data_IF_354533443783
#
_entry.id   IF_354533443783
#
_cell.length_a   1.000
_cell.length_b   1.000
_cell.length_c   1.000
_cell.angle_alpha   90.00
_cell.angle_beta   90.00
_cell.angle_gamma   90.00
#
_symmetry.space_group_name_H-M   'P 1'
#
loop_
_entity.id
_entity.type
_entity.pdbx_description
1 polymer ?
#
# COMPACT_ATOMS: atom_id res chain seq x y z
N UNK A 1 4.93 2.97 8.36
CA UNK A 1 4.86 2.36 9.38
C UNK A 1 6.14 1.04 9.86
N UNK A 2 6.07 0.59 11.03
CA UNK A 2 6.88 -0.77 10.87
C UNK A 2 6.10 -1.54 11.51
N UNK A 3 6.29 -3.00 10.92
CA UNK A 3 5.69 -3.89 11.44
C UNK A 3 6.18 -4.16 12.79
N UNK A 4 5.26 -5.23 13.60
CA UNK A 4 5.52 -5.97 14.82
C UNK A 4 6.62 -6.75 14.16
N UNK A 5 7.93 -6.92 15.26
CA UNK A 5 9.03 -7.90 14.96
C UNK A 5 8.50 -9.24 15.42
N UNK A 6 8.97 -10.00 14.85
CA UNK A 6 8.88 -11.66 15.70
C UNK A 6 7.73 -12.56 14.75
N UNK A 7 7.80 -13.54 14.91
CA UNK A 7 7.62 -15.02 14.51
C UNK A 7 5.92 -15.31 14.94
N UNK A 8 6.31 -15.38 16.31
CA UNK A 8 5.29 -15.72 16.97
C UNK A 8 4.44 -15.08 17.84
N UNK A 9 3.63 -14.03 16.85
CA UNK A 9 3.16 -12.62 17.56
C UNK A 9 1.93 -12.96 17.73
N UNK A 10 1.28 -12.25 18.78
CA UNK A 10 -0.38 -12.32 19.46
C UNK A 10 -1.20 -12.06 18.19
N UNK A 11 -2.55 -12.70 18.06
CA UNK A 11 -3.60 -12.54 17.45
C UNK A 11 -3.31 -11.05 16.64
N UNK A 12 -3.48 -9.63 17.95
CA UNK A 12 -3.97 -8.77 17.62
C UNK A 12 -2.65 -8.27 16.75
N UNK A 13 -1.86 -8.80 16.93
CA UNK A 13 -0.26 -7.71 16.27
C UNK A 13 -0.11 -8.97 14.92
N UNK A 14 -0.47 -9.71 14.58
CA UNK A 14 -0.78 -10.39 13.69
C UNK A 14 -1.80 -9.82 12.32
N UNK A 15 -3.02 -9.82 13.14
CA UNK A 15 -3.75 -8.89 12.18
C UNK A 15 -3.49 -7.54 11.92
N UNK A 16 -3.01 -6.33 12.72
CA UNK A 16 -2.23 -5.34 12.78
C UNK A 16 -0.91 -5.29 11.16
N UNK A 17 0.16 -6.23 11.45
CA UNK A 17 1.01 -6.84 10.35
C UNK A 17 0.20 -7.04 8.74
N UNK A 18 -0.72 -8.18 9.13
CA UNK A 18 -1.34 -8.33 7.71
C UNK A 18 -2.30 -7.33 7.18
N UNK A 19 -3.01 -6.71 8.17
CA UNK A 19 -3.23 -4.89 7.35
C UNK A 19 -2.58 -4.21 6.54
N UNK A 20 -1.43 -4.12 7.74
CA UNK A 20 -0.49 -3.31 7.03
C UNK A 20 0.08 -3.88 5.61
N UNK A 21 0.76 -5.08 5.51
CA UNK A 21 1.29 -5.75 4.41
C UNK A 21 -0.01 -5.23 3.19
N UNK A 22 -1.09 -5.47 3.83
CA UNK A 22 -2.53 -5.50 2.52
C UNK A 22 -2.45 -3.85 2.18
N UNK A 23 -1.93 -3.06 3.31
CA UNK A 23 -2.28 -1.50 2.23
C UNK A 23 -0.68 -1.10 1.70
N UNK A 24 0.46 -1.57 2.35
CA UNK A 24 1.54 -1.28 0.95
C UNK A 24 1.25 -1.80 -0.11
N UNK A 25 0.55 -3.28 -0.24
CA UNK A 25 0.64 -4.15 -1.16
C UNK A 25 -0.12 -2.97 -2.14
N UNK A 26 -1.37 -2.23 -2.03
CA UNK A 26 -2.34 -1.62 -2.79
C UNK A 26 -1.09 -0.18 -3.36
N UNK A 27 -0.75 0.14 -2.49
CA UNK A 27 -0.11 1.33 -2.86
C UNK A 27 1.28 0.95 -4.17
N UNK A 28 2.18 0.13 -3.66
CA UNK A 28 2.79 -0.27 -4.27
C UNK A 28 2.36 -1.14 -5.80
N UNK A 29 1.48 -1.32 -5.67
CA UNK A 29 0.78 -2.05 -7.00
C UNK A 29 0.28 -0.38 -7.86
N UNK A 30 -0.14 0.57 -7.04
CA UNK A 30 -0.70 1.76 -7.73
C UNK A 30 0.52 2.60 -8.33
N UNK A 31 1.68 3.04 -7.30
CA UNK A 31 2.82 2.87 -7.94
C UNK A 31 3.83 2.65 -9.14
N UNK A 32 2.94 1.30 -9.26
CA UNK A 32 4.09 0.19 -10.17
C UNK A 32 3.31 0.61 -11.58
N UNK A 33 1.77 0.56 -11.47
CA UNK A 33 0.76 1.02 -12.72
C UNK A 33 1.26 2.42 -13.19
N UNK A 34 1.59 3.87 -12.10
CA UNK A 34 1.88 4.78 -12.62
C UNK A 34 3.36 4.77 -13.20
N UNK A 35 4.59 4.12 -12.45
CA UNK A 35 5.76 4.25 -13.02
C UNK A 35 6.25 3.54 -14.44
N UNK A 36 5.03 2.36 -15.04
CA UNK A 36 5.20 1.50 -16.00
C UNK A 36 4.31 2.64 -17.19
N UNK A 37 3.69 3.54 -16.63
CA UNK A 37 2.78 3.96 -17.73
C UNK A 37 3.45 5.18 -17.71
N UNK A 38 4.59 6.13 -17.20
CA UNK A 38 4.38 7.20 -17.48
C UNK A 38 6.46 7.14 -16.47
N UNK A 39 7.04 7.89 -17.57
CA UNK A 39 8.64 7.84 -17.57
C UNK A 39 9.27 8.56 -16.39
N UNK A 40 8.00 9.87 -16.64
CA UNK A 40 9.14 10.53 -15.28
C UNK A 40 9.04 10.07 -13.82
N UNK A 41 8.40 8.54 -13.32
CA UNK A 41 8.36 8.21 -12.21
C UNK A 41 9.61 6.94 -12.28
N UNK A 42 10.26 7.00 -13.20
CA UNK A 42 11.32 5.84 -13.43
C UNK A 42 12.84 6.93 -13.01
N UNK A 43 12.95 7.97 -12.62
CA UNK A 43 14.31 8.69 -12.28
C UNK A 43 13.56 9.75 -11.38
N UNK A 44 14.86 9.65 -10.15
CA UNK A 44 14.50 10.99 -9.67
C UNK A 44 13.50 12.41 -10.14
N UNK A 45 12.83 12.42 -9.38
CA UNK A 45 12.06 14.07 -9.56
C UNK A 45 12.80 15.24 -8.85
N UNK A 46 13.56 15.96 -10.02
CA UNK A 46 14.33 16.84 -9.28
C UNK A 46 13.50 18.47 -9.62
N UNK A 47 12.15 18.28 -8.81
CA UNK A 47 11.91 19.21 -8.63
C UNK A 47 11.08 19.59 -6.71
N UNK A 48 10.53 20.75 -6.83
CA UNK A 48 10.13 21.12 -5.41
C UNK A 48 8.74 19.99 -4.70
N UNK A 49 8.67 19.64 -3.49
CA UNK A 49 7.50 18.51 -3.59
C UNK A 49 6.38 19.28 -3.62
N UNK A 50 5.83 20.33 -3.84
CA UNK A 50 4.71 21.29 -3.77
C UNK A 50 4.53 20.89 -5.51
N UNK A 51 5.81 20.80 -6.32
CA UNK A 51 5.46 20.79 -8.14
C UNK A 51 5.22 19.02 -7.96
N UNK A 52 6.14 17.93 -7.37
CA UNK A 52 5.97 16.83 -7.68
C UNK A 52 4.18 16.31 -7.21
N UNK A 53 3.77 17.12 -6.23
CA UNK A 53 2.37 16.30 -5.67
C UNK A 53 1.16 16.95 -6.83
N UNK A 54 1.46 18.09 -7.68
CA UNK A 54 0.89 18.77 -8.79
C UNK A 54 0.88 17.31 -10.04
N UNK A 55 2.12 16.70 -10.19
CA UNK A 55 2.81 16.02 -10.99
C UNK A 55 1.87 14.56 -10.69
N UNK A 56 1.74 14.11 -9.68
CA UNK A 56 1.32 13.06 -8.99
C UNK A 56 -0.62 13.35 -9.60
N UNK A 57 -1.24 14.57 -8.79
CA UNK A 57 -2.31 14.45 -9.24
C UNK A 57 -2.94 14.48 -10.73
N UNK A 58 -1.97 15.47 -11.12
CA UNK A 58 -2.18 15.18 -12.85
C UNK A 58 -2.36 13.80 -13.75
N UNK A 59 -1.11 13.29 -12.90
CA UNK A 59 -0.98 11.99 -13.59
C UNK A 59 -1.78 10.88 -13.62
N UNK A 60 -2.57 11.46 -12.17
CA UNK A 60 -3.85 10.15 -11.57
C UNK A 60 -5.15 11.03 -12.51
N UNK A 61 -5.22 11.76 -12.72
CA UNK A 61 -6.49 12.44 -13.79
C UNK A 61 -6.16 12.25 -15.04
N UNK A 62 -5.24 12.19 -15.58
CA UNK A 62 -4.64 11.42 -16.73
C UNK A 62 -5.40 10.21 -17.05
N UNK A 63 -4.39 9.33 -15.75
CA UNK A 63 -4.80 8.11 -15.69
C UNK A 63 -6.30 7.58 -15.91
N UNK A 64 -7.02 8.17 -15.17
CA UNK A 64 -8.26 7.68 -15.07
C UNK A 64 -9.31 8.42 -16.44
N UNK A 65 -8.92 9.61 -16.78
CA UNK A 65 -9.87 9.88 -18.28
C UNK A 65 -9.02 8.93 -19.43
N UNK A 66 -7.97 8.14 -19.38
CA UNK A 66 -7.39 7.41 -20.83
C UNK A 66 -8.19 6.57 -19.73
N UNK A 67 -8.32 5.74 -19.33
CA UNK A 67 -9.04 4.37 -18.72
C UNK A 67 -10.47 4.58 -18.92
N UNK A 68 -11.22 5.58 -18.91
CA UNK A 68 -11.92 5.81 -19.37
C UNK A 68 -12.59 6.12 -20.88
N UNK A 69 -11.78 6.29 -21.36
CA UNK A 69 -11.68 6.81 -23.53
C UNK A 69 -11.01 5.26 -23.81
N UNK A 70 -10.27 4.22 -22.53
CA UNK A 70 -9.82 3.41 -23.22
C UNK A 70 -11.03 2.30 -23.32
N UNK A 71 -11.64 2.31 -21.47
CA UNK A 71 -12.66 1.30 -21.54
C UNK A 71 -13.91 1.30 -22.57
N UNK A 72 -14.30 2.58 -22.88
CA UNK A 72 -15.24 2.74 -23.91
C UNK A 72 -14.56 1.74 -25.43
N UNK A 73 -13.27 1.23 -25.50
CA UNK A 73 -12.75 0.48 -26.50
C UNK A 73 -12.51 -1.13 -25.85
N UNK A 74 -12.33 -1.08 -24.57
CA UNK A 74 -11.95 -2.57 -24.30
C UNK A 74 -12.91 -3.34 -22.70
N UNK A 75 -14.03 -3.38 -23.23
CA UNK A 75 -15.00 -4.42 -22.32
C UNK A 75 -15.01 -5.44 -22.72
N UNK A 76 -13.55 -6.06 -23.02
CA UNK A 76 -13.37 -7.15 -23.73
C UNK A 76 -12.44 -7.82 -22.84
N UNK A 77 -11.56 -7.34 -22.11
CA UNK A 77 -10.47 -7.99 -21.52
C UNK A 77 -9.83 -7.62 -20.33
N UNK A 78 -10.21 -8.23 -18.69
CA UNK A 78 -9.58 -8.07 -17.77
C UNK A 78 -10.63 -9.08 -16.90
N UNK A 79 -9.54 -10.12 -16.56
CA UNK A 79 -9.96 -11.34 -16.06
C UNK A 79 -9.31 -10.90 -14.53
N UNK A 80 -9.83 -11.21 -13.26
CA UNK A 80 -8.63 -10.81 -12.04
C UNK A 80 -8.07 -12.17 -11.90
N UNK A 81 -6.58 -12.13 -11.71
CA UNK A 81 -5.23 -12.90 -12.21
C UNK A 81 -5.45 -12.45 -9.82
N UNK A 82 -5.68 -14.09 -9.77
CA UNK A 82 -5.60 -14.05 -8.61
C UNK A 82 -4.28 -13.74 -7.78
N UNK A 83 -4.46 -13.07 -6.41
CA UNK A 83 -3.11 -12.52 -5.71
C UNK A 83 -2.79 -13.61 -4.99
N UNK A 84 -1.44 -14.23 -5.11
CA UNK A 84 -0.87 -14.86 -4.05
C UNK A 84 0.12 -14.07 -3.11
N UNK A 85 -0.10 -14.70 -1.46
CA UNK A 85 0.35 -13.89 -0.31
C UNK A 85 2.27 -13.88 -1.14
N UNK A 86 2.25 -12.36 -0.54
CA UNK A 86 3.92 -12.06 -0.72
C UNK A 86 4.76 -12.95 0.49
N UNK A 87 5.94 -13.09 -0.13
CA UNK A 87 6.32 -14.22 0.59
C UNK A 87 7.40 -12.78 1.77
N UNK A 88 7.85 -13.51 2.88
CA UNK A 88 8.54 -12.78 4.22
C UNK A 88 9.46 -11.40 4.21
N UNK A 89 8.79 -10.61 4.26
CA UNK A 89 9.48 -9.29 4.78
C UNK A 89 10.66 -9.83 5.33
N UNK A 90 12.11 -9.93 4.97
CA UNK A 90 12.92 -9.49 5.70
C UNK A 90 13.28 -8.02 6.58
N UNK A 91 14.70 -8.26 7.85
CA UNK A 91 14.53 -7.80 8.31
C UNK A 91 14.96 -6.53 7.87
N UNK A 92 14.07 -5.14 8.04
CA UNK A 92 13.70 -4.01 7.49
C UNK A 92 14.02 -3.28 8.59
N UNK A 93 14.88 -2.29 8.80
CA UNK A 93 15.38 -1.59 9.63
C UNK A 93 16.22 -1.51 11.34
N UNK A 94 16.63 -0.49 11.84
CA UNK A 94 17.06 -0.26 13.41
C UNK A 94 15.96 -0.63 14.29
N UNK A 95 16.32 -1.30 14.87
CA UNK A 95 15.62 -1.02 16.54
C UNK A 95 14.62 0.44 17.56
N UNK A 96 15.25 1.09 17.27
CA UNK A 96 14.81 2.40 18.18
C UNK A 96 13.67 3.44 17.10
N UNK A 97 12.34 2.98 17.67
CA UNK A 97 11.35 3.84 16.53
C UNK A 97 11.18 5.05 17.72
N UNK A 98 10.41 6.27 17.63
CA UNK A 98 10.64 7.27 18.31
C UNK A 98 8.94 6.47 19.00
N UNK A 99 8.36 7.42 20.32
CA UNK A 99 7.49 6.98 21.37
C UNK A 99 6.49 7.52 20.47
N UNK A 100 6.36 8.40 19.40
CA UNK A 100 4.62 8.89 19.13
C UNK A 100 4.68 7.84 17.93
N UNK A 101 5.53 7.22 17.01
CA UNK A 101 5.64 6.05 16.19
C UNK A 101 4.96 4.65 16.58
N UNK A 102 4.96 4.00 17.99
CA UNK A 102 5.02 3.23 18.71
C UNK A 102 3.05 3.65 18.92
N UNK A 103 2.63 4.75 18.90
CA UNK A 103 1.96 5.16 20.27
C UNK A 103 0.66 5.04 18.15
N UNK A 104 0.83 5.94 17.88
CA UNK A 104 -0.13 5.78 16.39
C UNK A 104 -0.28 3.99 15.99
N UNK A 105 1.05 3.26 16.00
CA UNK A 105 1.23 2.02 15.52
C UNK A 105 -0.05 1.10 16.63
N UNK A 106 0.10 1.45 17.95
CA UNK A 106 -1.16 0.56 18.98
C UNK A 106 -2.68 1.01 18.88
N UNK A 107 -2.64 2.59 18.09
CA UNK A 107 -3.66 2.81 18.03
C UNK A 107 -4.47 2.13 17.00
N UNK A 108 -3.76 2.33 15.91
CA UNK A 108 -3.96 1.06 14.86
C UNK A 108 -4.36 -0.34 15.25
N UNK A 109 -3.57 -0.98 15.70
CA UNK A 109 -4.02 -2.31 16.36
C UNK A 109 -4.57 -2.37 17.30
N UNK A 110 -5.22 -1.42 18.26
CA UNK A 110 -6.80 -1.41 18.88
C UNK A 110 -7.85 -1.13 17.83
N UNK A 111 -7.68 -0.24 16.77
CA UNK A 111 -8.87 -0.25 15.84
C UNK A 111 -9.38 -1.10 15.26
N UNK A 112 -7.99 -1.85 14.89
CA UNK A 112 -8.33 -3.33 13.70
C UNK A 112 -8.61 -4.46 14.33
N UNK A 113 -8.74 -4.49 15.51
CA UNK A 113 -9.46 -5.53 16.45
C UNK A 113 -10.69 -5.59 16.97
N UNK A 114 -11.21 -4.20 16.82
CA UNK A 114 -12.46 -3.75 17.70
C UNK A 114 -13.12 -3.25 16.16
N UNK A 115 -13.22 -1.79 16.41
CA UNK A 115 -14.49 -1.24 14.96
C UNK A 115 -14.18 -1.91 13.99
N UNK A 116 -12.64 -1.51 13.45
CA UNK A 116 -12.56 -1.67 12.31
C UNK A 116 -12.10 -3.03 12.05
N UNK A 117 -12.82 -4.31 12.67
CA UNK A 117 -12.73 -5.48 12.50
C UNK A 117 -13.12 -5.90 10.70
N UNK A 118 -12.54 -6.80 10.14
CA UNK A 118 -13.08 -7.38 8.68
C UNK A 118 -12.94 -8.99 9.21
N UNK A 119 -13.91 -9.23 8.12
CA UNK A 119 -14.13 -10.83 7.96
C UNK A 119 -12.91 -11.84 7.56
N UNK A 120 -12.48 -11.26 6.44
CA UNK A 120 -10.86 -11.82 6.19
C UNK A 120 -9.67 -12.10 7.14
N UNK A 121 -9.83 -10.98 7.92
CA UNK A 121 -8.56 -10.72 8.59
C UNK A 121 -7.98 -11.87 9.29
N UNK A 122 -8.73 -12.73 10.08
CA UNK A 122 -8.24 -13.52 10.64
C UNK A 122 -8.01 -15.10 9.48
N UNK A 123 -7.56 -15.08 8.44
CA UNK A 123 -7.27 -15.92 7.43
C UNK A 123 -6.04 -15.77 7.32
N UNK A 124 -5.16 -15.27 8.19
CA UNK A 124 -3.41 -15.18 8.00
C UNK A 124 -2.41 -16.25 8.60
#
# INVERSE_FOLDING_TARGET
MRPFPGRNLPRERRIFNYRLSRARLVVENAFGILSSQWRMYRRVIEVQPEVADKFVKATCILHNFLRRTTQANTQRAISVADVEPLPGLGRIAANNSAREAIRVREVFTSYFNAEGTVRWQDDV
#
